data_IF_272820245227
#
_entry.id   IF_272820245227
#
_cell.length_a   1.000
_cell.length_b   1.000
_cell.length_c   1.000
_cell.angle_alpha   90.00
_cell.angle_beta   90.00
_cell.angle_gamma   90.00
#
_symmetry.space_group_name_H-M   'P 1'
#
loop_
_entity.id
_entity.type
_entity.pdbx_description
1 polymer ?
#
# COMPACT_ATOMS: atom_id res chain seq x y z
N UNK A 1 18.92 15.41 -13.34
CA UNK A 1 17.66 15.72 -13.91
C UNK A 1 18.07 17.40 -12.99
N UNK A 2 18.14 17.11 -11.85
CA UNK A 2 17.82 19.07 -11.15
C UNK A 2 19.16 19.37 -10.87
N UNK A 3 20.46 18.90 -11.32
CA UNK A 3 21.71 19.56 -11.26
C UNK A 3 22.00 19.92 -12.45
N UNK A 4 21.34 19.89 -13.62
CA UNK A 4 21.42 20.13 -15.28
C UNK A 4 20.51 21.47 -15.44
N UNK A 5 19.15 21.02 -14.96
CA UNK A 5 18.23 21.83 -15.60
C UNK A 5 17.31 22.15 -13.91
N UNK A 6 18.03 22.58 -13.16
CA UNK A 6 17.38 23.48 -11.81
C UNK A 6 15.66 22.31 -11.23
N UNK A 7 16.26 22.72 -10.29
CA UNK A 7 14.61 22.24 -9.15
C UNK A 7 13.54 22.42 -9.46
N UNK A 8 12.89 23.52 -10.76
CA UNK A 8 11.61 23.62 -11.69
C UNK A 8 11.48 22.53 -12.68
N UNK A 9 12.61 22.11 -13.11
CA UNK A 9 12.64 21.07 -14.05
C UNK A 9 11.82 19.85 -13.70
N UNK A 10 12.26 19.47 -12.49
CA UNK A 10 11.56 18.46 -12.06
C UNK A 10 9.85 17.97 -11.96
N UNK A 11 10.06 19.58 -11.36
CA UNK A 11 8.44 19.64 -11.39
C UNK A 11 7.33 19.56 -13.00
N UNK A 12 8.25 20.40 -13.58
CA UNK A 12 7.50 20.30 -15.06
C UNK A 12 7.82 18.73 -15.71
N UNK A 13 8.61 17.95 -15.45
CA UNK A 13 9.01 16.72 -15.78
C UNK A 13 7.99 15.55 -15.05
N UNK A 14 7.71 15.70 -14.04
CA UNK A 14 6.86 14.80 -13.20
C UNK A 14 5.35 15.25 -13.25
N UNK A 15 5.05 16.45 -13.70
CA UNK A 15 3.59 16.64 -14.50
C UNK A 15 3.63 16.87 -15.65
N UNK A 16 4.11 16.79 -16.69
CA UNK A 16 4.01 15.99 -17.68
C UNK A 16 3.61 14.37 -18.19
N UNK A 17 4.95 13.94 -17.15
CA UNK A 17 4.56 12.63 -17.06
C UNK A 17 2.96 11.92 -16.11
N UNK A 18 2.54 13.06 -15.61
CA UNK A 18 0.96 13.11 -14.33
C UNK A 18 0.63 13.01 -15.95
N UNK A 19 -0.02 14.78 -16.78
CA UNK A 19 -0.99 14.47 -18.09
C UNK A 19 -0.77 13.25 -18.76
N UNK A 20 0.57 12.90 -19.10
CA UNK A 20 0.63 11.67 -20.26
C UNK A 20 -0.18 10.27 -20.08
N UNK A 21 -0.35 9.83 -18.13
CA UNK A 21 -0.83 9.01 -17.32
C UNK A 21 -2.53 9.26 -17.75
N UNK A 22 -2.80 10.36 -16.52
CA UNK A 22 -4.13 10.26 -16.89
C UNK A 22 -5.09 10.43 -18.67
N UNK A 23 -4.38 11.55 -19.02
CA UNK A 23 -4.64 11.36 -21.21
C UNK A 23 -4.90 9.75 -21.47
N UNK A 24 -3.66 9.07 -20.98
CA UNK A 24 -4.24 7.54 -21.01
C UNK A 24 -5.28 6.55 -20.20
N UNK A 25 -5.21 6.80 -19.04
CA UNK A 25 -6.00 6.29 -18.54
C UNK A 25 -7.44 6.47 -18.89
N UNK A 26 -7.82 7.87 -19.21
CA UNK A 26 -8.92 8.45 -19.73
C UNK A 26 -9.30 7.20 -21.61
N UNK A 27 -8.62 7.40 -21.71
CA UNK A 27 -8.64 6.71 -23.32
C UNK A 27 -8.62 5.24 -22.81
N UNK A 28 -8.60 4.77 -22.06
CA UNK A 28 -8.31 2.96 -21.70
C UNK A 28 -9.27 2.48 -20.68
N UNK A 29 -9.91 3.20 -19.84
CA UNK A 29 -10.36 3.19 -18.49
C UNK A 29 -12.03 3.38 -18.58
N UNK A 30 -13.08 2.25 -18.46
CA UNK A 30 -14.20 3.38 -18.62
C UNK A 30 -14.97 3.07 -16.89
N UNK A 31 -16.19 3.76 -16.32
CA UNK A 31 -16.99 3.96 -15.27
C UNK A 31 -17.60 2.41 -14.62
N UNK A 32 -18.10 2.37 -16.37
CA UNK A 32 -19.05 0.76 -15.75
C UNK A 32 -18.14 -0.52 -16.88
N UNK A 33 -17.95 -1.61 -16.36
CA UNK A 33 -17.92 -2.44 -16.91
C UNK A 33 -18.90 -3.08 -18.25
N UNK A 34 -19.60 -2.57 -18.25
CA UNK A 34 -20.80 -2.70 -19.11
C UNK A 34 -20.80 -1.58 -20.18
N UNK A 35 -20.28 -0.81 -20.37
CA UNK A 35 -19.54 -0.13 -21.02
C UNK A 35 -18.06 0.02 -21.74
N UNK A 36 -17.38 -1.45 -21.66
CA UNK A 36 -16.16 -1.49 -21.90
C UNK A 36 -16.58 -2.34 -23.01
N UNK A 37 -15.83 -1.58 -23.96
CA UNK A 37 -16.31 -2.28 -25.53
C UNK A 37 -15.12 -3.32 -25.83
N UNK A 38 -14.07 -3.72 -24.74
CA UNK A 38 -13.16 -5.02 -25.05
C UNK A 38 -13.72 -5.75 -23.99
N UNK A 39 -14.66 -5.91 -23.40
CA UNK A 39 -15.25 -6.95 -22.02
C UNK A 39 -16.03 -8.31 -22.88
N UNK A 40 -15.48 -9.12 -22.60
CA UNK A 40 -16.40 -10.43 -22.47
C UNK A 40 -17.85 -10.90 -22.39
N UNK A 41 -18.97 -10.96 -22.81
CA UNK A 41 -20.02 -11.19 -22.35
C UNK A 41 -19.99 -12.17 -21.03
N UNK A 42 -18.94 -12.93 -21.33
CA UNK A 42 -18.77 -14.16 -20.14
C UNK A 42 -18.06 -13.56 -18.82
N UNK A 43 -17.05 -12.53 -19.12
CA UNK A 43 -16.81 -11.73 -17.70
C UNK A 43 -17.54 -10.76 -17.53
N UNK A 44 -18.72 -10.07 -18.06
CA UNK A 44 -19.13 -9.10 -17.88
C UNK A 44 -20.28 -9.41 -16.49
N UNK A 45 -20.60 -10.92 -17.05
CA UNK A 45 -21.56 -11.99 -16.54
C UNK A 45 -21.18 -12.30 -15.11
N UNK A 46 -19.91 -12.66 -15.11
CA UNK A 46 -19.04 -12.97 -13.93
C UNK A 46 -18.96 -12.36 -13.37
N UNK A 47 -18.58 -11.13 -13.67
CA UNK A 47 -18.88 -9.55 -12.98
C UNK A 47 -20.03 -9.65 -11.90
N UNK A 48 -21.11 -9.41 -12.97
CA UNK A 48 -22.23 -9.23 -12.13
C UNK A 48 -22.74 -10.13 -11.29
N UNK A 49 -22.39 -11.26 -11.59
CA UNK A 49 -23.10 -12.10 -10.69
C UNK A 49 -22.32 -12.11 -9.23
N UNK A 50 -20.73 -12.00 -9.27
CA UNK A 50 -19.91 -12.01 -8.39
C UNK A 50 -20.04 -10.70 -7.35
N UNK A 51 -20.85 -9.44 -7.34
CA UNK A 51 -20.77 -8.23 -7.05
C UNK A 51 -21.92 -8.44 -5.89
N UNK A 52 -23.12 -9.75 -6.69
CA UNK A 52 -24.58 -9.44 -6.11
C UNK A 52 -25.60 -8.55 -6.64
N UNK A 53 -26.61 -8.74 -6.45
CA UNK A 53 -27.82 -7.73 -6.45
C UNK A 53 -27.90 -6.38 -6.23
N UNK A 54 -26.40 -5.76 -7.03
CA UNK A 54 -26.43 -4.14 -6.27
C UNK A 54 -27.00 -3.45 -7.16
N UNK A 55 -27.08 -3.36 -8.45
CA UNK A 55 -27.57 -2.82 -9.35
C UNK A 55 -29.20 -2.44 -8.98
N UNK A 56 -29.98 -3.49 -8.81
CA UNK A 56 -31.37 -3.64 -8.60
C UNK A 56 -32.25 -2.74 -7.46
N UNK A 57 -31.07 -2.05 -6.43
CA UNK A 57 -31.82 -1.93 -5.32
C UNK A 57 -31.71 -0.20 -5.36
N UNK A 58 -30.57 0.14 -5.96
CA UNK A 58 -29.67 1.76 -5.48
C UNK A 58 -31.07 3.15 -5.94
N UNK A 59 -31.60 2.20 -6.97
CA UNK A 59 -32.98 3.37 -7.29
C UNK A 59 -33.92 3.47 -6.69
N UNK A 60 -34.05 3.31 -5.81
CA UNK A 60 -35.35 3.43 -5.18
C UNK A 60 -35.68 3.89 -3.66
N UNK A 61 -34.65 3.46 -2.83
CA UNK A 61 -34.21 3.74 -0.96
C UNK A 61 -33.40 4.50 -1.06
N UNK A 62 -33.53 5.85 -0.09
CA UNK A 62 -32.47 6.90 0.49
C UNK A 62 -31.36 5.55 1.48
N UNK A 63 -30.38 5.36 0.85
CA UNK A 63 -29.15 4.97 1.80
C UNK A 63 -29.37 5.39 3.23
N UNK A 64 -29.35 4.94 4.25
CA UNK A 64 -29.14 5.36 5.12
C UNK A 64 -28.08 4.96 5.93
N UNK A 65 -26.97 5.55 5.91
CA UNK A 65 -25.84 4.92 6.47
C UNK A 65 -25.96 4.77 7.96
N UNK A 66 -25.07 3.54 8.62
CA UNK A 66 -25.23 3.55 10.50
C UNK A 66 -23.80 3.63 10.67
N UNK A 67 -23.86 4.93 10.98
CA UNK A 67 -22.66 5.70 11.56
C UNK A 67 -22.51 5.22 12.61
N UNK A 68 -23.54 5.37 13.03
CA UNK A 68 -23.08 5.18 15.05
C UNK A 68 -22.76 3.44 15.10
N UNK A 69 -23.18 2.46 14.44
CA UNK A 69 -22.63 0.81 14.07
C UNK A 69 -21.83 0.61 14.22
N UNK A 70 -20.91 1.68 12.46
CA UNK A 70 -20.00 1.48 12.25
C UNK A 70 -18.76 1.93 13.13
N UNK A 71 -19.04 3.31 13.91
CA UNK A 71 -18.30 3.98 15.10
C UNK A 71 -17.95 3.00 16.24
N UNK A 72 -18.98 1.96 16.43
CA UNK A 72 -18.93 1.62 17.90
C UNK A 72 -18.68 -0.17 17.57
N UNK A 73 -18.21 -0.26 16.50
CA UNK A 73 -17.58 -1.27 15.90
C UNK A 73 -16.53 -1.75 16.66
N UNK A 74 -16.08 -3.26 17.33
CA UNK A 74 -14.90 -3.34 17.90
C UNK A 74 -13.77 -3.71 16.52
N UNK A 75 -13.92 -4.12 15.76
CA UNK A 75 -13.23 -5.26 14.35
C UNK A 75 -12.49 -3.19 14.01
N UNK A 76 -13.59 -2.12 13.50
CA UNK A 76 -13.20 -1.16 13.28
C UNK A 76 -12.08 -0.13 14.07
N UNK A 77 -12.43 -0.34 15.51
CA UNK A 77 -11.10 0.60 16.32
C UNK A 77 -9.81 -0.25 16.06
N UNK A 78 -9.63 -1.58 16.36
CA UNK A 78 -8.87 -2.69 16.17
C UNK A 78 -7.83 -2.33 14.51
N UNK A 79 -8.81 -1.78 13.59
CA UNK A 79 -8.28 -1.46 11.98
C UNK A 79 -7.84 -0.06 12.41
N UNK A 80 -8.12 0.79 13.52
CA UNK A 80 -7.79 2.36 13.36
C UNK A 80 -6.47 1.87 14.22
N UNK A 81 -6.54 1.81 15.25
CA UNK A 81 -5.29 1.48 16.01
C UNK A 81 -3.95 0.43 15.29
N UNK A 82 -3.92 -0.44 14.53
CA UNK A 82 -2.98 -1.12 13.05
C UNK A 82 -3.01 -0.23 12.61
N UNK A 83 -3.79 0.58 12.07
CA UNK A 83 -3.31 1.72 10.78
C UNK A 83 -2.01 2.65 11.61
N UNK A 84 -2.71 3.33 12.63
CA UNK A 84 -2.06 4.38 13.59
C UNK A 84 -0.60 3.83 13.70
N UNK A 85 -0.42 2.81 13.74
CA UNK A 85 0.71 2.13 14.68
C UNK A 85 1.83 1.99 12.96
N UNK A 86 0.97 1.04 12.35
CA UNK A 86 2.03 1.34 11.04
C UNK A 86 2.42 2.33 10.67
N UNK A 87 1.32 3.08 10.36
CA UNK A 87 1.98 5.08 9.74
C UNK A 87 2.97 5.96 10.62
N UNK A 88 3.06 5.41 11.88
CA UNK A 88 4.16 6.09 12.81
C UNK A 88 4.89 5.57 12.61
N UNK A 89 5.03 4.12 13.13
CA UNK A 89 6.34 3.66 12.58
C UNK A 89 6.54 3.75 11.35
N UNK A 90 6.19 4.06 10.27
CA UNK A 90 6.92 3.64 8.93
C UNK A 90 7.40 5.46 8.51
N UNK A 91 6.75 6.60 9.30
CA UNK A 91 7.36 7.67 9.57
C UNK A 91 8.35 7.91 9.94
N UNK A 92 8.30 7.15 11.58
CA UNK A 92 9.29 7.28 12.20
C UNK A 92 10.94 6.68 11.69
N UNK A 93 10.66 5.54 11.07
CA UNK A 93 11.74 5.17 10.10
C UNK A 93 11.94 6.10 9.27
N UNK A 94 11.25 6.61 8.39
CA UNK A 94 11.74 7.48 6.97
C UNK A 94 12.09 8.37 7.56
N UNK A 95 11.42 9.15 8.79
CA UNK A 95 12.41 10.76 9.06
C UNK A 95 13.73 10.21 9.84
N UNK A 96 13.91 9.19 10.51
CA UNK A 96 15.16 9.23 12.06
C UNK A 96 16.05 8.41 10.58
N UNK A 97 15.68 7.33 9.74
CA UNK A 97 16.53 6.48 9.20
C UNK A 97 17.74 7.81 8.47
N UNK A 98 17.60 8.76 7.59
CA UNK A 98 19.06 9.41 7.40
C UNK A 98 19.47 9.78 8.57
N UNK A 99 19.05 10.56 9.53
CA UNK A 99 20.09 10.63 10.39
C UNK A 99 20.47 9.98 11.12
N UNK A 100 19.84 8.55 11.63
CA UNK A 100 20.60 7.53 12.28
C UNK A 100 21.87 6.71 11.43
N UNK A 101 21.45 6.82 10.39
CA UNK A 101 22.85 6.39 9.14
C UNK A 101 23.80 7.63 9.12
N UNK A 102 23.47 8.75 8.91
CA UNK A 102 24.34 9.26 9.05
C UNK A 102 25.39 9.19 10.24
N UNK A 103 24.85 9.77 11.49
CA UNK A 103 25.35 10.11 12.97
C UNK A 103 25.83 8.43 13.25
N UNK A 104 25.25 7.59 13.48
CA UNK A 104 25.82 6.26 13.56
C UNK A 104 27.21 5.14 12.92
N UNK A 105 26.39 5.62 11.54
CA UNK A 105 27.29 5.09 10.15
C UNK A 105 28.50 5.96 9.35
N UNK A 106 28.08 7.14 9.48
CA UNK A 106 29.11 8.02 8.61
C UNK A 106 28.86 7.87 7.41
N UNK A 107 27.42 7.45 7.25
CA UNK A 107 26.91 7.59 5.78
C UNK A 107 25.47 8.49 5.66
N UNK A 108 26.25 9.45 4.26
CA UNK A 108 25.20 10.22 3.46
C UNK A 108 24.41 9.29 2.87
N UNK A 109 23.35 8.80 3.36
CA UNK A 109 21.94 8.38 2.32
C UNK A 109 21.57 9.69 1.29
N UNK A 110 21.56 10.86 1.77
CA UNK A 110 20.99 11.72 1.19
C UNK A 110 21.91 11.84 -0.55
N UNK A 111 23.14 11.89 -0.40
CA UNK A 111 24.17 11.77 -1.50
C UNK A 111 23.83 10.21 -2.40
N UNK A 112 23.48 9.27 -1.42
CA UNK A 112 23.71 8.18 -2.26
C UNK A 112 22.01 7.59 -2.41
N UNK A 113 21.72 8.15 -3.87
CA UNK A 113 19.90 8.00 -4.49
C UNK A 113 19.98 6.32 -4.96
N UNK A 114 20.79 5.37 -4.76
CA UNK A 114 20.67 4.49 -4.78
C UNK A 114 20.72 3.53 -3.55
N UNK A 115 21.01 3.85 -2.83
CA UNK A 115 21.14 3.14 -1.04
C UNK A 115 19.58 3.52 -0.45
N UNK A 116 19.40 4.75 -0.72
CA UNK A 116 18.12 5.05 -0.54
C UNK A 116 17.11 4.17 -1.51
N UNK A 117 16.68 4.06 -2.73
CA UNK A 117 15.83 3.38 -3.06
C UNK A 117 15.49 1.80 -3.22
N UNK A 118 16.97 1.00 -2.54
CA UNK A 118 17.10 -0.21 -2.25
C UNK A 118 15.89 -0.61 -1.55
N UNK A 119 15.64 0.30 -0.30
CA UNK A 119 14.42 -0.55 0.62
C UNK A 119 13.16 -0.23 -0.06
N UNK A 120 12.84 0.49 -0.76
CA UNK A 120 11.90 0.94 -1.44
C UNK A 120 11.60 -0.51 -2.85
N UNK A 121 12.71 -1.09 -3.70
CA UNK A 121 12.65 -1.70 -4.50
C UNK A 121 12.30 -3.00 -3.39
N UNK A 122 12.90 -3.43 -2.47
CA UNK A 122 12.78 -4.78 -1.81
C UNK A 122 11.19 -4.89 -1.37
N UNK A 123 10.27 -3.42 -0.60
CA UNK A 123 9.42 -3.40 -0.40
C UNK A 123 8.36 -3.46 -1.59
N UNK A 124 8.47 -3.40 -2.84
CA UNK A 124 7.91 -3.63 -3.91
C UNK A 124 8.08 -5.52 -4.40
N UNK A 125 9.79 -6.12 -4.13
CA UNK A 125 9.64 -7.29 -4.25
C UNK A 125 8.82 -8.03 -3.58
N UNK A 126 8.70 -7.72 -2.46
CA UNK A 126 7.96 -8.45 -1.11
C UNK A 126 6.78 -8.78 -0.97
N UNK A 127 6.40 -7.11 -1.20
CA UNK A 127 4.63 -7.13 -1.50
C UNK A 127 4.26 -8.16 -2.77
N UNK A 128 4.66 -8.57 -3.52
CA UNK A 128 4.41 -8.98 -4.60
C UNK A 128 4.13 -10.67 -4.25
N UNK A 129 5.52 -10.83 -3.72
CA UNK A 129 5.50 -12.26 -3.42
C UNK A 129 4.29 -12.56 -2.22
N UNK A 130 4.35 -11.48 -1.04
CA UNK A 130 3.27 -11.64 -0.04
C UNK A 130 2.39 -11.93 -0.42
N UNK A 131 1.55 -10.78 -1.77
CA UNK A 131 0.25 -11.54 -2.23
C UNK A 131 0.00 -12.57 -2.71
N UNK A 132 1.08 -12.71 -3.64
CA UNK A 132 0.68 -14.15 -4.34
C UNK A 132 0.92 -15.42 -3.30
N UNK A 133 1.50 -15.41 -2.35
CA UNK A 133 1.48 -16.28 -1.09
C UNK A 133 0.14 -15.97 -0.38
N UNK A 134 -0.53 -14.93 -0.61
CA UNK A 134 -1.73 -14.99 0.27
C UNK A 134 -2.87 -15.41 -0.55
N UNK A 135 -3.42 -14.96 -1.73
CA UNK A 135 -3.99 -15.15 -2.52
C UNK A 135 -4.02 -17.44 -3.07
N UNK A 136 -2.57 -17.30 -3.03
CA UNK A 136 -2.07 -18.93 -3.02
C UNK A 136 -2.70 -19.73 -1.91
N UNK A 137 -2.62 -19.45 -0.91
CA UNK A 137 -3.01 -19.62 0.96
C UNK A 137 -4.78 -19.56 0.52
N UNK A 138 -5.16 -19.05 0.39
CA UNK A 138 -6.82 -18.60 0.10
C UNK A 138 -7.39 -19.81 -1.24
N UNK A 139 -7.22 -19.54 -2.08
CA UNK A 139 -7.28 -20.39 -2.87
C UNK A 139 -7.13 -21.95 -2.91
N UNK A 140 -6.43 -22.78 -2.39
CA UNK A 140 -6.19 -23.51 -2.06
C UNK A 140 -7.03 -24.07 -0.14
N UNK A 141 -7.84 -23.17 -0.09
CA UNK A 141 -8.50 -23.39 1.01
C UNK A 141 -7.35 -23.94 2.35
N UNK A 142 -6.82 -23.59 2.41
CA UNK A 142 -5.48 -23.98 3.61
C UNK A 142 -5.89 -23.14 4.84
N UNK A 143 -5.88 -21.35 4.48
CA UNK A 143 -6.27 -20.77 5.74
C UNK A 143 -7.23 -19.97 5.10
N UNK A 144 -8.81 -19.58 6.48
CA UNK A 144 -9.46 -18.77 6.02
C UNK A 144 -8.88 -17.34 5.53
N UNK A 145 -9.95 -16.48 4.90
CA UNK A 145 -9.44 -14.87 4.38
C UNK A 145 -8.95 -14.27 6.19
N UNK A 146 -9.86 -14.74 7.15
CA UNK A 146 -9.32 -13.92 8.80
C UNK A 146 -7.98 -14.58 8.93
N UNK A 147 -7.63 -15.65 8.80
CA UNK A 147 -6.26 -16.00 9.40
C UNK A 147 -5.32 -15.80 8.52
N UNK A 148 -5.49 -15.34 7.31
CA UNK A 148 -4.35 -14.70 5.94
C UNK A 148 -4.01 -13.40 7.04
N UNK A 149 -5.39 -12.96 6.90
CA UNK A 149 -5.24 -11.85 7.58
C UNK A 149 -4.41 -10.87 8.51
N UNK A 150 -4.40 -12.01 9.82
CA UNK A 150 -3.97 -11.92 11.14
C UNK A 150 -2.82 -12.19 10.83
N UNK A 151 -2.63 -13.90 10.14
CA UNK A 151 -0.95 -13.83 9.62
C UNK A 151 0.10 -12.66 9.21
N UNK A 152 -0.10 -12.51 8.41
CA UNK A 152 0.42 -11.45 7.50
C UNK A 152 0.48 -10.07 8.32
N UNK A 153 -0.67 -9.72 9.08
CA UNK A 153 -0.66 -8.43 9.52
C UNK A 153 0.41 -8.74 10.90
N UNK A 154 0.00 -9.35 11.72
CA UNK A 154 0.81 -9.53 13.44
C UNK A 154 2.06 -9.81 12.79
N UNK A 155 2.62 -10.76 11.48
CA UNK A 155 3.97 -11.45 11.23
C UNK A 155 4.30 -9.72 11.13
N UNK A 156 3.94 -9.03 10.08
CA UNK A 156 4.26 -7.94 9.75
C UNK A 156 4.71 -6.95 11.17
N UNK A 157 3.97 -6.70 11.71
CA UNK A 157 4.18 -5.78 13.07
C UNK A 157 5.18 -6.67 13.98
N UNK A 158 5.09 -7.88 14.03
CA UNK A 158 6.36 -8.94 15.01
C UNK A 158 7.96 -8.73 13.91
N UNK A 159 7.82 -8.30 12.72
CA UNK A 159 9.09 -8.48 12.00
C UNK A 159 9.48 -6.74 12.17
N UNK A 160 8.23 -5.93 12.15
CA UNK A 160 8.86 -4.11 12.06
C UNK A 160 9.10 -4.14 14.23
N UNK A 161 8.55 -5.13 14.66
CA UNK A 161 9.04 -4.82 16.08
C UNK A 161 10.57 -5.34 16.48
N UNK A 162 10.77 -6.72 15.83
CA UNK A 162 12.06 -6.83 16.23
C UNK A 162 13.11 -6.41 15.03
N UNK A 163 12.76 -6.09 14.16
CA UNK A 163 13.84 -4.80 13.24
C UNK A 163 14.12 -4.00 14.05
N UNK A 164 13.53 -2.97 14.84
CA UNK A 164 13.31 -2.18 15.23
C UNK A 164 14.63 -1.85 16.78
N UNK A 165 14.07 -3.39 17.58
CA UNK A 165 14.65 -3.86 18.44
C UNK A 165 16.10 -4.02 18.24
N UNK A 166 16.41 -4.54 17.24
CA UNK A 166 17.76 -5.02 16.67
C UNK A 166 18.44 -4.34 16.45
N UNK A 167 18.14 -2.89 15.84
CA UNK A 167 18.53 -1.66 15.17
C UNK A 167 18.97 -0.76 16.49
N UNK A 168 18.12 -0.72 17.37
CA UNK A 168 18.66 0.03 18.70
C UNK A 168 19.95 -0.70 19.51
N UNK A 169 19.57 -2.25 19.02
CA UNK A 169 20.84 -3.10 19.79
C UNK A 169 22.12 -2.97 18.93
N UNK A 170 22.01 -2.48 17.57
CA UNK A 170 23.50 -2.62 16.99
C UNK A 170 23.99 -1.16 16.90
N UNK A 171 24.11 -0.52 18.22
CA UNK A 171 25.11 0.69 19.01
C UNK A 171 26.03 0.19 18.95
N UNK A 172 27.06 -0.03 18.06
CA UNK A 172 28.56 -0.42 18.27
C UNK A 172 28.99 0.69 19.41
N UNK A 173 29.60 -0.02 20.22
CA UNK A 173 30.41 1.15 20.71
C UNK A 173 31.64 1.85 20.12
N UNK A 174 31.20 3.10 19.52
CA UNK A 174 32.33 3.74 18.75
C UNK A 174 32.76 4.35 20.51
N UNK A 175 34.62 4.08 20.27
CA UNK A 175 35.10 4.83 21.46
C UNK A 175 35.19 6.44 20.85
#
# INVERSE_FOLDING_TARGET
>A
IGSYLGWSAMFYFTGAVGLAWVFAFWLTVKDDPGQDPYISEQELKYIRDSIGNSETEFNSVPVKYPWKTIASSIPIWAIIVANFCNTWTHYTVLNQLPTYMNDVFGFDLKQNGLLTSLPYIMMGITMHFCGGLSDWLQNKNVLTTTQVRKLFICGAYIGQGTFLFLAGRSQTPQG
#
